data_IF_106425030098
#
_entry.id   IF_106425030098
#
_cell.length_a   1.000
_cell.length_b   1.000
_cell.length_c   1.000
_cell.angle_alpha   90.00
_cell.angle_beta   90.00
_cell.angle_gamma   90.00
#
_symmetry.space_group_name_H-M   'P 1'
#
loop_
_entity.id
_entity.type
_entity.pdbx_description
1 polymer ?
2 non-polymer ?
3 non-polymer ?
4 non-polymer ?
5 water ?
#
# COMPACT_ATOMS: atom_id res chain seq x y z
N UNK A 2 -11.73 17.68 -6.91
CA UNK A 2 -11.29 16.26 -6.93
C UNK A 2 -10.84 15.85 -8.34
N UNK A 3 -9.64 15.28 -8.41
CA UNK A 3 -9.09 14.74 -9.64
C UNK A 3 -8.75 13.27 -9.41
N UNK A 4 -8.91 12.45 -10.44
CA UNK A 4 -8.40 11.08 -10.43
C UNK A 4 -7.05 11.10 -11.13
N UNK A 5 -6.00 10.74 -10.42
CA UNK A 5 -4.66 10.77 -10.97
C UNK A 5 -4.19 9.37 -11.27
N UNK A 6 -3.55 9.22 -12.43
CA UNK A 6 -2.92 7.97 -12.80
C UNK A 6 -1.40 8.12 -12.68
N UNK A 7 -0.78 7.28 -11.85
CA UNK A 7 0.64 7.31 -11.62
C UNK A 7 1.27 5.95 -11.95
N UNK A 8 2.47 5.98 -12.52
CA UNK A 8 3.19 4.77 -12.90
C UNK A 8 4.20 4.42 -11.85
N UNK A 9 4.39 3.13 -11.62
CA UNK A 9 5.49 2.71 -10.77
C UNK A 9 6.11 1.42 -11.22
N UNK A 10 7.37 1.23 -10.85
CA UNK A 10 8.16 0.07 -11.20
C UNK A 10 8.17 -0.91 -10.01
N UNK A 11 7.85 -2.16 -10.28
CA UNK A 11 7.83 -3.19 -9.26
C UNK A 11 9.26 -3.42 -8.79
N UNK A 12 9.45 -3.35 -7.47
CA UNK A 12 10.73 -3.61 -6.85
C UNK A 12 10.53 -4.52 -5.66
N UNK A 13 11.64 -5.08 -5.21
CA UNK A 13 11.66 -5.95 -4.05
C UNK A 13 12.19 -5.20 -2.85
N UNK A 14 11.72 -5.60 -1.68
CA UNK A 14 12.19 -5.06 -0.43
C UNK A 14 12.84 -6.17 0.38
N UNK A 15 12.75 -6.06 1.69
CA UNK A 15 13.32 -7.05 2.56
C UNK A 15 12.26 -7.89 3.25
N UNK A 16 11.05 -7.93 2.70
CA UNK A 16 9.99 -8.75 3.26
C UNK A 16 9.22 -8.14 4.40
N UNK A 17 9.34 -6.82 4.58
CA UNK A 17 8.72 -6.17 5.72
C UNK A 17 7.22 -6.17 5.63
N UNK A 18 6.69 -6.04 4.42
CA UNK A 18 5.25 -5.95 4.27
C UNK A 18 4.52 -7.17 4.83
N UNK A 19 5.05 -8.36 4.55
CA UNK A 19 4.42 -9.59 5.02
C UNK A 19 4.48 -9.70 6.57
N UNK A 20 5.55 -9.17 7.18
CA UNK A 20 5.64 -9.09 8.64
C UNK A 20 4.46 -8.32 9.24
N UNK A 21 4.33 -7.06 8.83
CA UNK A 21 3.30 -6.21 9.39
C UNK A 21 1.90 -6.67 9.04
N UNK A 22 1.68 -7.01 7.78
CA UNK A 22 0.31 -7.32 7.36
C UNK A 22 -0.18 -8.67 7.92
N UNK A 23 0.72 -9.47 8.46
CA UNK A 23 0.31 -10.72 9.07
C UNK A 23 -0.10 -10.57 10.53
N UNK A 24 0.23 -9.43 11.13
CA UNK A 24 -0.10 -9.19 12.54
C UNK A 24 -1.58 -8.94 12.68
N UNK A 25 -2.22 -9.62 13.63
CA UNK A 25 -3.68 -9.47 13.75
C UNK A 25 -4.23 -8.05 13.77
N UNK A 26 -3.63 -7.14 14.55
CA UNK A 26 -4.19 -5.79 14.59
C UNK A 26 -4.15 -5.07 13.25
N UNK A 27 -3.08 -5.25 12.48
CA UNK A 27 -3.02 -4.62 11.16
C UNK A 27 -4.01 -5.26 10.21
N UNK A 28 -4.11 -6.59 10.23
CA UNK A 28 -5.11 -7.29 9.42
C UNK A 28 -6.49 -6.72 9.66
N UNK A 29 -6.82 -6.54 10.94
CA UNK A 29 -8.13 -6.01 11.33
C UNK A 29 -8.35 -4.58 10.84
N UNK A 30 -7.34 -3.72 11.00
CA UNK A 30 -7.39 -2.33 10.53
C UNK A 30 -7.70 -2.25 9.05
N UNK A 31 -6.98 -3.04 8.26
CA UNK A 31 -7.17 -2.98 6.83
C UNK A 31 -8.51 -3.58 6.42
N UNK A 32 -8.92 -4.67 7.04
CA UNK A 32 -10.22 -5.29 6.73
C UNK A 32 -11.34 -4.28 6.95
N UNK A 33 -11.28 -3.56 8.06
CA UNK A 33 -12.36 -2.61 8.40
C UNK A 33 -12.37 -1.42 7.49
N UNK A 34 -11.19 -0.89 7.19
CA UNK A 34 -11.12 0.30 6.36
C UNK A 34 -11.39 0.02 4.90
N UNK A 35 -10.84 -1.08 4.38
CA UNK A 35 -10.88 -1.35 2.94
C UNK A 35 -11.95 -2.34 2.54
N UNK A 36 -12.46 -3.10 3.50
CA UNK A 36 -13.49 -4.11 3.20
C UNK A 36 -12.98 -5.39 2.57
N UNK A 37 -11.67 -5.61 2.59
CA UNK A 37 -11.09 -6.87 2.17
C UNK A 37 -9.95 -7.21 3.11
N UNK A 38 -9.65 -8.50 3.22
CA UNK A 38 -8.49 -8.97 3.96
C UNK A 38 -7.31 -8.95 3.00
N UNK A 39 -6.33 -8.06 3.22
CA UNK A 39 -5.24 -8.04 2.26
C UNK A 39 -4.42 -9.31 2.25
N UNK A 40 -3.92 -9.66 1.07
CA UNK A 40 -2.83 -10.58 0.99
C UNK A 40 -1.73 -10.03 1.89
N UNK A 41 -1.04 -10.89 2.64
CA UNK A 41 -0.07 -10.41 3.63
C UNK A 41 1.27 -10.07 2.99
N UNK A 42 1.38 -8.82 2.58
CA UNK A 42 2.55 -8.36 1.90
C UNK A 42 2.24 -7.00 1.33
N UNK A 43 3.29 -6.32 0.90
CA UNK A 43 3.14 -5.06 0.18
C UNK A 43 3.88 -5.13 -1.13
N UNK A 44 3.20 -4.79 -2.23
CA UNK A 44 3.90 -4.69 -3.51
C UNK A 44 4.56 -3.34 -3.52
N UNK A 45 5.87 -3.34 -3.60
CA UNK A 45 6.63 -2.11 -3.49
C UNK A 45 6.81 -1.57 -4.89
N UNK A 46 6.47 -0.31 -5.08
CA UNK A 46 6.61 0.34 -6.39
C UNK A 46 7.53 1.53 -6.26
N UNK A 47 8.44 1.66 -7.21
CA UNK A 47 9.34 2.78 -7.29
C UNK A 47 8.75 3.77 -8.29
N UNK A 48 8.53 4.99 -7.83
CA UNK A 48 7.99 6.06 -8.65
C UNK A 48 9.11 6.94 -9.17
N UNK A 49 8.77 7.82 -10.12
CA UNK A 49 9.77 8.70 -10.70
C UNK A 49 10.08 9.89 -9.80
N UNK A 50 9.27 10.10 -8.77
CA UNK A 50 9.53 11.15 -7.79
C UNK A 50 8.88 10.76 -6.48
N UNK A 51 9.25 11.46 -5.42
CA UNK A 51 8.72 11.13 -4.10
C UNK A 51 7.21 11.31 -4.04
N UNK A 52 6.58 10.43 -3.30
CA UNK A 52 5.15 10.41 -3.17
C UNK A 52 4.81 11.13 -1.88
N UNK A 53 4.05 12.21 -1.96
CA UNK A 53 3.61 12.91 -0.74
C UNK A 53 2.16 12.55 -0.46
N UNK A 54 1.96 11.67 0.52
CA UNK A 54 0.61 11.14 0.82
C UNK A 54 -0.29 12.25 1.36
N UNK A 55 0.32 13.22 2.02
CA UNK A 55 -0.41 14.37 2.57
C UNK A 55 -1.04 15.24 1.49
N UNK A 56 -0.79 14.91 0.23
CA UNK A 56 -1.48 15.51 -0.91
C UNK A 56 -2.76 14.76 -1.28
N UNK A 57 -3.15 13.77 -0.47
CA UNK A 57 -4.31 12.92 -0.77
C UNK A 57 -5.19 12.80 0.48
N UNK A 58 -6.41 12.30 0.32
CA UNK A 58 -7.26 12.06 1.48
C UNK A 58 -7.12 10.61 1.89
N UNK A 59 -6.64 10.43 3.11
CA UNK A 59 -6.34 9.11 3.60
C UNK A 59 -6.88 9.00 5.00
N UNK A 60 -6.94 7.76 5.47
CA UNK A 60 -7.33 7.45 6.82
C UNK A 60 -6.08 7.14 7.62
N UNK A 61 -6.00 7.71 8.80
CA UNK A 61 -4.85 7.48 9.68
C UNK A 61 -5.27 6.85 10.99
N UNK A 62 -4.60 5.78 11.37
CA UNK A 62 -4.88 5.09 12.65
C UNK A 62 -3.83 5.51 13.70
N UNK A 63 -4.07 5.16 14.97
CA UNK A 63 -3.14 5.53 16.05
C UNK A 63 -2.19 4.35 16.28
N UNK A 64 -1.03 4.64 16.89
CA UNK A 64 -0.18 3.60 17.45
C UNK A 64 -1.02 2.69 18.38
N UNK A 65 -0.58 1.45 18.59
CA UNK A 65 -1.30 0.50 19.44
C UNK A 65 -0.30 -0.46 20.06
N UNK A 66 -0.74 -1.16 21.11
CA UNK A 66 0.09 -2.16 21.77
C UNK A 66 -0.34 -3.54 21.33
N UNK A 67 0.64 -4.38 21.00
CA UNK A 67 0.38 -5.78 20.67
C UNK A 67 1.44 -6.65 21.33
N UNK A 68 0.97 -7.60 22.12
CA UNK A 68 1.81 -8.51 22.88
C UNK A 68 3.00 -7.81 23.54
N UNK A 69 2.70 -6.68 24.17
CA UNK A 69 3.69 -5.96 24.96
C UNK A 69 4.54 -4.95 24.25
N UNK A 70 4.37 -4.80 22.93
CA UNK A 70 5.20 -3.89 22.14
C UNK A 70 4.29 -2.85 21.51
N UNK A 71 4.79 -1.62 21.43
CA UNK A 71 4.08 -0.55 20.74
C UNK A 71 4.36 -0.59 19.24
N UNK A 72 3.28 -0.61 18.46
CA UNK A 72 3.36 -0.57 17.01
C UNK A 72 2.76 0.73 16.50
N UNK A 73 3.22 1.15 15.33
CA UNK A 73 2.83 2.41 14.72
C UNK A 73 1.50 2.31 13.97
N UNK A 74 0.72 3.38 14.05
CA UNK A 74 -0.47 3.52 13.23
C UNK A 74 -0.05 3.65 11.78
N UNK A 75 -1.04 3.63 10.89
CA UNK A 75 -0.78 3.66 9.48
C UNK A 75 -1.69 4.66 8.81
N UNK A 76 -1.19 5.22 7.71
CA UNK A 76 -2.00 5.97 6.77
C UNK A 76 -2.40 5.05 5.63
N UNK A 77 -3.69 5.06 5.29
CA UNK A 77 -4.26 4.13 4.33
C UNK A 77 -4.96 4.96 3.27
N UNK A 78 -4.54 4.79 2.02
CA UNK A 78 -5.10 5.53 0.88
C UNK A 78 -5.64 4.54 -0.14
N UNK A 79 -6.98 4.41 -0.27
CA UNK A 79 -7.53 3.50 -1.26
C UNK A 79 -7.10 3.88 -2.69
N UNK A 80 -6.86 2.87 -3.51
CA UNK A 80 -6.51 3.08 -4.90
C UNK A 80 -7.17 2.03 -5.75
N UNK A 81 -7.06 2.19 -7.08
CA UNK A 81 -7.22 1.07 -8.00
C UNK A 81 -5.85 0.80 -8.58
N UNK A 82 -5.53 -0.47 -8.68
CA UNK A 82 -4.31 -0.93 -9.28
C UNK A 82 -4.63 -1.26 -10.72
N UNK A 83 -3.90 -0.62 -11.62
CA UNK A 83 -4.14 -0.72 -13.05
C UNK A 83 -3.07 -1.60 -13.69
N UNK A 84 -3.49 -2.81 -14.08
CA UNK A 84 -2.62 -3.77 -14.73
C UNK A 84 -3.37 -4.16 -16.00
N UNK A 85 -2.75 -3.89 -17.15
CA UNK A 85 -3.45 -3.99 -18.43
C UNK A 85 -4.75 -3.22 -18.36
N UNK A 86 -5.87 -3.88 -18.68
CA UNK A 86 -7.19 -3.26 -18.63
C UNK A 86 -8.00 -3.58 -17.36
N UNK A 87 -7.32 -4.15 -16.37
CA UNK A 87 -7.96 -4.46 -15.10
C UNK A 87 -7.78 -3.33 -14.10
N UNK A 88 -8.82 -3.11 -13.31
CA UNK A 88 -8.80 -2.14 -12.22
C UNK A 88 -9.02 -2.93 -10.94
N UNK A 89 -7.97 -3.03 -10.13
CA UNK A 89 -7.97 -3.94 -9.00
C UNK A 89 -8.00 -3.12 -7.73
N UNK A 90 -8.93 -3.44 -6.85
CA UNK A 90 -9.02 -2.74 -5.59
C UNK A 90 -7.75 -2.95 -4.74
N UNK A 91 -7.24 -1.85 -4.22
CA UNK A 91 -6.06 -1.89 -3.35
C UNK A 91 -5.94 -0.66 -2.47
N UNK A 92 -4.76 -0.49 -1.87
CA UNK A 92 -4.46 0.70 -1.09
C UNK A 92 -2.97 0.96 -1.05
N UNK A 93 -2.61 2.22 -0.90
CA UNK A 93 -1.27 2.64 -0.51
C UNK A 93 -1.22 2.74 1.00
N UNK A 94 -0.14 2.26 1.59
CA UNK A 94 0.02 2.31 3.03
C UNK A 94 1.38 2.94 3.36
N UNK A 95 1.37 3.84 4.34
CA UNK A 95 2.54 4.52 4.83
C UNK A 95 2.47 4.57 6.37
N UNK A 96 3.61 4.43 7.06
CA UNK A 96 3.55 4.60 8.51
C UNK A 96 3.00 5.95 8.90
N UNK A 97 2.32 5.99 10.04
CA UNK A 97 1.61 7.19 10.54
C UNK A 97 2.52 8.39 10.58
N UNK A 98 3.71 8.15 11.08
CA UNK A 98 4.71 9.18 11.17
C UNK A 98 5.87 8.83 10.27
N UNK A 99 5.99 9.62 9.23
CA UNK A 99 7.14 9.55 8.38
C UNK A 99 7.70 10.94 8.46
N UNK A 100 8.98 11.03 8.19
CA UNK A 100 9.68 12.28 8.36
C UNK A 100 10.14 12.85 7.03
N UNK A 101 9.75 12.17 5.94
CA UNK A 101 9.98 12.67 4.60
C UNK A 101 9.15 11.80 3.66
N UNK A 102 9.06 12.21 2.40
CA UNK A 102 8.38 11.43 1.37
C UNK A 102 9.36 10.46 0.73
N UNK A 103 8.84 9.42 0.09
CA UNK A 103 9.69 8.42 -0.51
C UNK A 103 9.21 8.16 -1.92
N UNK A 104 10.14 7.84 -2.80
CA UNK A 104 9.78 7.40 -4.15
C UNK A 104 9.32 5.95 -4.17
N UNK A 105 9.46 5.25 -3.05
CA UNK A 105 8.96 3.88 -2.98
C UNK A 105 7.65 3.90 -2.21
N UNK A 106 6.60 3.35 -2.81
CA UNK A 106 5.32 3.21 -2.15
C UNK A 106 5.00 1.74 -1.97
N UNK A 107 4.24 1.45 -0.92
CA UNK A 107 3.81 0.09 -0.62
C UNK A 107 2.32 -0.04 -0.89
N UNK A 108 1.98 -1.02 -1.71
CA UNK A 108 0.61 -1.26 -2.14
C UNK A 108 0.10 -2.54 -1.53
N UNK A 109 -1.13 -2.51 -1.07
CA UNK A 109 -1.78 -3.73 -0.59
C UNK A 109 -3.01 -4.02 -1.44
N UNK A 110 -3.36 -5.29 -1.49
CA UNK A 110 -4.45 -5.75 -2.33
C UNK A 110 -4.95 -7.07 -1.77
N UNK A 111 -6.14 -7.50 -2.23
CA UNK A 111 -6.72 -8.76 -1.78
C UNK A 111 -6.01 -10.03 -2.26
N UNK A 112 -5.18 -9.92 -3.27
CA UNK A 112 -4.46 -11.08 -3.78
C UNK A 112 -3.03 -10.74 -3.95
N UNK A 113 -2.23 -11.78 -4.14
CA UNK A 113 -0.83 -11.61 -4.42
C UNK A 113 -0.72 -11.23 -5.88
N UNK A 114 -0.38 -9.97 -6.12
CA UNK A 114 -0.37 -9.43 -7.49
C UNK A 114 0.69 -10.05 -8.38
N UNK A 115 1.85 -10.37 -7.81
CA UNK A 115 2.90 -10.99 -8.59
C UNK A 115 2.47 -12.33 -9.12
N UNK A 116 1.68 -13.04 -8.33
CA UNK A 116 1.23 -14.40 -8.70
C UNK A 116 0.10 -14.33 -9.69
N UNK A 117 -0.91 -13.51 -9.39
CA UNK A 117 -2.09 -13.41 -10.24
C UNK A 117 -1.84 -12.75 -11.58
N UNK A 118 -0.89 -11.81 -11.64
CA UNK A 118 -0.66 -11.03 -12.86
C UNK A 118 0.75 -11.16 -13.41
N UNK A 119 1.49 -12.13 -12.88
CA UNK A 119 2.84 -12.45 -13.31
C UNK A 119 3.78 -11.24 -13.37
N UNK A 120 3.80 -10.45 -12.30
CA UNK A 120 4.65 -9.30 -12.26
C UNK A 120 6.04 -9.69 -11.80
N UNK A 121 7.05 -9.14 -12.46
CA UNK A 121 8.43 -9.33 -12.05
C UNK A 121 9.03 -7.97 -11.75
N UNK A 122 10.14 -7.96 -11.03
CA UNK A 122 10.84 -6.71 -10.78
C UNK A 122 11.16 -6.02 -12.08
N UNK A 123 10.90 -4.72 -12.11
CA UNK A 123 11.16 -3.92 -13.29
C UNK A 123 9.92 -3.71 -14.13
N UNK A 124 8.91 -4.56 -13.96
CA UNK A 124 7.62 -4.34 -14.61
C UNK A 124 7.01 -3.03 -14.14
N UNK A 125 6.37 -2.32 -15.06
CA UNK A 125 5.73 -1.06 -14.74
C UNK A 125 4.20 -1.26 -14.69
N UNK A 126 3.59 -0.86 -13.59
CA UNK A 126 2.14 -0.86 -13.49
C UNK A 126 1.68 0.54 -13.13
N UNK A 127 0.38 0.74 -13.10
CA UNK A 127 -0.18 2.06 -12.81
C UNK A 127 -1.14 1.96 -11.65
N UNK A 128 -1.38 3.09 -11.02
CA UNK A 128 -2.34 3.19 -9.96
C UNK A 128 -3.19 4.42 -10.19
N UNK A 129 -4.43 4.33 -9.73
CA UNK A 129 -5.42 5.38 -9.83
C UNK A 129 -5.72 5.83 -8.42
N UNK A 130 -5.55 7.12 -8.18
CA UNK A 130 -5.76 7.69 -6.85
C UNK A 130 -6.59 8.95 -6.94
N UNK A 131 -7.56 9.09 -6.02
CA UNK A 131 -8.32 10.33 -5.88
C UNK A 131 -7.45 11.40 -5.23
N UNK A 132 -7.29 12.53 -5.91
CA UNK A 132 -6.49 13.65 -5.40
C UNK A 132 -7.36 14.85 -5.08
X LIG B 1 9.66 -6.51 0.84
X LIG B 1 8.86 -7.05 -0.32
X LIG B 1 9.70 -7.71 -1.38
X LIG B 1 7.86 -6.07 -0.91
X LIG B 1 7.97 -8.29 0.23
X LIG B 1 6.61 -8.26 1.06
X LIG B 1 6.12 -6.85 1.18
X LIG B 1 6.77 -8.98 2.35
X LIG B 1 5.55 -9.05 0.14
X LIG B 1 5.76 -10.43 -0.15
X LIG B 1 5.71 -10.66 -1.66
X LIG B 1 4.41 -10.40 -2.19
X LIG B 1 6.65 -9.74 -2.42
X LIG B 1 7.18 -10.48 -3.54
X LIG B 1 5.73 -8.62 -2.91
X LIG B 1 6.11 -7.97 -4.11
X LIG B 1 4.50 -9.38 -3.23
X LIG B 1 3.18 -8.80 -3.13
X LIG B 1 2.26 -9.07 -4.17
X LIG B 1 2.62 -9.64 -5.22
X LIG B 1 0.99 -8.65 -4.06
X LIG B 1 0.59 -8.05 -2.95
X LIG B 1 -0.68 -7.67 -2.82
X LIG B 1 1.46 -7.79 -1.91
X LIG B 1 2.77 -8.18 -2.01
X LIG C 1 6.53 -5.08 0.20
X LIG D 1 9.88 -5.70 9.90
X LIG D 1 11.09 -6.25 10.64
X LIG D 1 11.37 -5.41 11.79
X LIG D 1 12.31 -6.23 9.74
X LIG D 1 10.86 -7.69 11.07
X LIG D 1 10.91 -7.92 12.57
X LIG D 1 12.13 -7.45 13.09
X LIG D 1 10.73 -9.41 12.86
X LIG E 1 2.99 0.53 5.94
X LIG E 1 3.57 -0.74 6.53
X LIG E 1 5.00 -0.69 6.29
X LIG E 1 3.00 -1.96 5.83
X LIG E 1 3.32 -0.85 8.04
X LIG E 1 4.08 0.19 8.87
X LIG E 1 5.46 0.15 8.57
X LIG E 1 3.92 -0.02 10.37
X LIG F 1 -9.41 5.63 -6.95
X LIG F 1 -10.40 5.25 -5.86
X LIG F 1 -10.43 6.36 -4.92
X LIG F 1 -9.88 4.01 -5.14
X LIG F 1 -11.82 4.94 -6.35
X LIG F 1 -12.36 5.75 -7.54
X LIG F 1 -11.70 5.42 -8.75
X LIG F 1 -12.27 7.25 -7.31
#
# INVERSE_FOLDING_TARGET
MVKLMIIEGEVVSGLGEGRYFLSLPPYKEIFKKILGFEPYEGTLNLKLDREFDINKFKYIETEDFEFNGKRFFGVKVLPIKILIGNKKIDGAIVVPKKTYHSSEIIEIIAPMKLREQFNLKDGDVIKILIKGDKDE
CDP O3B PB O1B O2B O3A PA O1A O2A O5' C5' C4' O4' C3' O3' C2' O2' C1' N1 C2 O2 N3 C4 N4 C5 C6
MG MG
MRD C1 C2 O2 CM C3 C4 O4 C5
MRD C1 C2 O2 CM C3 C4 O4 C5
MRD C1 C2 O2 CM C3 C4 O4 C5
#
